data_IF_053894767747
#
_entry.id   IF_053894767747
#
_cell.length_a   1.000
_cell.length_b   1.000
_cell.length_c   1.000
_cell.angle_alpha   90.00
_cell.angle_beta   90.00
_cell.angle_gamma   90.00
#
_symmetry.space_group_name_H-M   'P 1'
#
loop_
_entity.id
_entity.type
_entity.pdbx_description
1 polymer ?
#
# COMPACT_ATOMS: atom_id res chain seq x y z
N UNK A 1 14.17 25.21 8.47
CA UNK A 1 12.59 24.81 8.68
C UNK A 1 12.37 23.43 9.04
N UNK A 2 11.11 23.40 9.96
CA UNK A 2 11.09 21.95 10.69
C UNK A 2 10.30 21.46 9.34
N UNK A 3 10.84 20.35 8.57
CA UNK A 3 10.03 19.89 7.97
C UNK A 3 9.17 18.26 8.82
N UNK A 4 7.81 19.18 8.66
CA UNK A 4 7.20 17.60 9.79
C UNK A 4 7.29 16.75 8.96
N UNK A 5 7.64 15.73 9.32
CA UNK A 5 7.58 14.29 8.62
C UNK A 5 6.39 13.97 8.96
N UNK A 6 5.12 13.37 8.01
CA UNK A 6 3.94 12.57 8.48
C UNK A 6 4.34 11.46 7.85
N UNK A 7 3.96 10.43 9.17
CA UNK A 7 4.47 8.92 8.93
C UNK A 7 2.57 8.43 8.55
N UNK A 8 2.18 8.27 7.58
CA UNK A 8 1.31 7.09 7.65
C UNK A 8 1.19 5.60 7.81
N UNK A 9 0.81 5.36 8.75
CA UNK A 9 0.43 4.17 9.30
C UNK A 9 -0.94 3.61 8.82
N UNK A 10 -0.67 2.86 7.54
CA UNK A 10 -1.42 1.60 6.87
C UNK A 10 -1.71 0.02 7.89
N UNK A 11 -2.43 0.21 8.86
CA UNK A 11 -2.60 -1.17 9.30
C UNK A 11 -3.17 -1.76 8.47
N UNK A 12 -2.83 -3.19 7.98
CA UNK A 12 -3.66 -4.24 7.28
C UNK A 12 -4.48 -4.60 7.96
N UNK A 13 -6.13 -4.62 8.07
CA UNK A 13 -7.43 -4.59 8.21
C UNK A 13 -7.68 -5.58 6.83
N UNK A 14 -8.41 -6.80 7.43
CA UNK A 14 -9.33 -7.54 6.92
C UNK A 14 -10.67 -7.38 6.79
N UNK A 15 -11.18 -5.88 5.74
CA UNK A 15 -12.46 -5.41 5.86
C UNK A 15 -13.48 -6.92 5.20
N UNK A 16 -13.63 -8.49 5.79
CA UNK A 16 -14.25 -9.38 5.00
C UNK A 16 -14.65 -10.14 4.05
N UNK A 17 -13.50 -10.07 3.21
CA UNK A 17 -13.53 -10.07 1.89
C UNK A 17 -12.46 -11.78 2.53
N UNK A 18 -12.86 -12.70 1.96
CA UNK A 18 -12.54 -13.95 2.52
C UNK A 18 -10.70 -14.17 1.90
N UNK A 19 -9.89 -13.86 3.02
CA UNK A 19 -8.83 -14.14 2.66
C UNK A 19 -8.37 -14.57 1.84
N UNK A 20 -7.05 -14.30 0.49
CA UNK A 20 -6.74 -15.15 -0.87
C UNK A 20 -7.77 -14.73 -1.68
N UNK A 21 -8.78 -14.22 -1.67
CA UNK A 21 -9.62 -14.26 -3.24
C UNK A 21 -9.52 -13.07 -3.64
N UNK A 22 -9.31 -12.91 -4.71
CA UNK A 22 -9.05 -11.57 -6.15
C UNK A 22 -10.50 -11.04 -6.17
N UNK A 23 -10.90 -9.93 -6.36
CA UNK A 23 -11.75 -9.14 -6.55
C UNK A 23 -12.02 -9.21 -7.88
N UNK A 24 -13.04 -9.12 -8.82
CA UNK A 24 -13.92 -9.28 -10.22
C UNK A 24 -12.93 -8.44 -10.78
N UNK A 25 -12.54 -6.90 -10.48
CA UNK A 25 -11.69 -5.91 -11.47
C UNK A 25 -10.63 -6.81 -10.73
N UNK A 26 -10.11 -7.12 -10.35
CA UNK A 26 -8.59 -8.13 -10.07
C UNK A 26 -8.84 -9.17 -11.15
N UNK A 27 -9.47 -9.84 -11.00
CA UNK A 27 -9.59 -11.04 -11.76
C UNK A 27 -9.72 -10.34 -13.42
N UNK A 28 -10.57 -9.78 -13.30
CA UNK A 28 -10.49 -8.70 -15.05
C UNK A 28 -9.38 -7.86 -15.78
N UNK A 29 -8.24 -7.63 -14.86
CA UNK A 29 -7.06 -6.75 -14.76
C UNK A 29 -6.27 -8.40 -15.29
N UNK A 30 -5.97 -9.56 -14.37
CA UNK A 30 -5.09 -10.34 -14.72
C UNK A 30 -5.42 -11.20 -16.11
N UNK A 31 -7.36 -11.06 -16.17
CA UNK A 31 -7.48 -11.94 -17.84
C UNK A 31 -7.26 -11.28 -19.21
N UNK A 32 -7.02 -9.79 -18.73
CA UNK A 32 -6.67 -8.66 -19.73
C UNK A 32 -5.01 -8.63 -19.60
N UNK A 33 -4.45 -9.11 -19.00
CA UNK A 33 -2.76 -9.30 -19.12
C UNK A 33 -2.38 -10.13 -19.09
N UNK A 34 -3.25 -11.11 -19.00
CA UNK A 34 -2.72 -12.87 -19.75
C UNK A 34 -1.99 -13.43 -18.40
N UNK A 35 -2.13 -12.78 -17.29
CA UNK A 35 -1.80 -13.49 -16.00
C UNK A 35 -2.32 -14.32 -14.81
N UNK A 36 -3.75 -14.91 -15.63
CA UNK A 36 -4.65 -15.16 -14.63
C UNK A 36 -4.02 -16.51 -14.03
N UNK A 37 -3.56 -17.28 -14.80
CA UNK A 37 -3.07 -18.87 -14.07
C UNK A 37 -1.76 -18.16 -13.43
N UNK A 38 -0.49 -17.44 -13.22
CA UNK A 38 0.36 -16.72 -12.49
C UNK A 38 -0.38 -16.30 -11.39
N UNK A 39 -1.03 -15.55 -11.47
CA UNK A 39 -2.05 -14.96 -10.22
C UNK A 39 -2.58 -16.60 -9.19
N UNK A 40 -2.92 -17.33 -9.90
CA UNK A 40 -3.80 -18.20 -8.64
C UNK A 40 -2.77 -19.19 -8.44
N UNK A 41 -1.48 -19.52 -9.21
CA UNK A 41 -0.65 -20.22 -8.24
C UNK A 41 0.08 -19.47 -7.33
N UNK A 42 0.11 -18.20 -7.23
CA UNK A 42 0.87 -17.14 -6.14
C UNK A 42 -0.21 -16.77 -5.16
N UNK A 43 -1.21 -17.21 -5.12
CA UNK A 43 -2.79 -16.67 -4.04
C UNK A 43 -2.25 -17.76 -3.04
N UNK A 44 -1.76 -18.00 -2.77
CA UNK A 44 -1.26 -18.91 -1.56
C UNK A 44 -0.32 -18.15 -0.90
N UNK A 45 0.56 -17.43 -1.42
CA UNK A 45 0.98 -16.09 -0.75
C UNK A 45 0.56 -14.66 -0.59
N UNK A 46 -0.70 -14.75 -0.62
CA UNK A 46 -1.63 -14.02 0.39
C UNK A 46 -2.27 -13.95 1.49
N UNK A 47 -1.63 -12.98 2.34
CA UNK A 47 -1.37 -13.21 3.70
C UNK A 47 -2.52 -11.79 4.61
N UNK A 48 -2.93 -11.93 5.52
CA UNK A 48 -3.58 -11.03 5.97
C UNK A 48 -2.01 -10.18 7.41
N UNK A 49 -0.91 -10.68 6.76
CA UNK A 49 0.10 -10.76 8.26
C UNK A 49 1.51 -10.14 7.17
N UNK A 50 2.46 -9.61 7.47
CA UNK A 50 4.12 -9.50 6.69
C UNK A 50 4.48 -10.58 7.58
N UNK A 51 5.69 -11.07 6.65
CA UNK A 51 6.35 -11.97 7.64
C UNK A 51 7.98 -11.21 7.79
N UNK A 52 7.61 -10.21 8.28
CA UNK A 52 8.73 -9.46 9.19
C UNK A 52 9.91 -10.10 9.34
N UNK A 53 10.12 -10.84 10.44
CA UNK A 53 11.12 -11.80 10.27
C UNK A 53 12.04 -12.86 9.39
N UNK A 54 11.25 -12.82 7.89
CA UNK A 54 11.61 -13.29 6.87
C UNK A 54 12.10 -12.18 5.81
N UNK A 55 12.93 -11.20 6.37
CA UNK A 55 13.13 -10.53 5.42
C UNK A 55 12.03 -9.26 4.42
N UNK A 56 11.19 -9.18 5.10
CA UNK A 56 10.10 -8.46 4.61
C UNK A 56 10.54 -7.00 4.36
N UNK A 57 10.78 -6.57 6.03
CA UNK A 57 10.81 -5.51 6.02
C UNK A 57 11.97 -4.86 5.40
N UNK A 58 13.23 -4.89 4.84
CA UNK A 58 14.50 -4.92 4.14
C UNK A 58 13.87 -4.33 2.87
N UNK A 59 13.03 -5.70 2.47
CA UNK A 59 12.58 -5.51 1.15
C UNK A 59 11.63 -4.37 1.01
N UNK A 60 10.53 -4.04 2.18
CA UNK A 60 10.33 -2.82 2.00
C UNK A 60 10.85 -1.22 1.81
N UNK A 61 12.15 -1.40 2.74
CA UNK A 61 12.71 -0.59 2.87
C UNK A 61 13.50 -0.10 1.71
N UNK A 62 13.94 -0.90 0.79
CA UNK A 62 14.64 -1.14 -0.40
C UNK A 62 13.88 -0.03 -1.74
N UNK A 63 12.70 -0.36 -1.14
CA UNK A 63 11.56 0.43 -2.58
C UNK A 63 12.05 2.03 -2.35
N UNK A 64 11.70 2.22 -3.43
CA UNK A 64 11.77 4.29 -3.26
C UNK A 64 10.91 4.66 -3.73
N UNK A 65 9.66 4.04 -4.26
CA UNK A 65 8.40 3.90 -5.50
C UNK A 65 7.06 3.56 -4.75
N UNK A 66 5.60 4.18 -4.33
CA UNK A 66 5.13 3.12 -3.95
C UNK A 66 3.91 4.14 -4.62
N UNK A 67 2.66 3.36 -5.08
CA UNK A 67 1.48 3.57 -5.39
C UNK A 67 0.62 3.78 -4.18
N UNK A 68 0.03 4.67 -4.21
CA UNK A 68 -1.21 4.51 -2.26
C UNK A 68 -2.36 5.08 -3.20
N UNK A 69 -3.68 3.78 -2.97
CA UNK A 69 -4.73 3.88 -3.25
C UNK A 69 -5.43 4.03 -1.85
N UNK A 70 -6.20 5.65 -2.24
CA UNK A 70 -7.52 5.11 -0.99
C UNK A 70 -9.00 5.44 -1.34
N UNK A 71 -10.09 5.43 -1.03
CA UNK A 71 -10.93 5.96 -1.44
C UNK A 71 -11.73 6.77 -0.11
N UNK A 72 -12.07 7.56 -1.02
CA UNK A 72 -12.71 8.89 -0.28
C UNK A 72 -14.31 8.81 0.63
N UNK A 73 -14.95 10.15 1.65
CA UNK A 73 -16.07 10.00 2.39
C UNK A 73 -16.85 9.55 1.10
N UNK A 74 -16.77 9.95 -0.24
CA UNK A 74 -18.00 10.13 -1.53
C UNK A 74 -17.81 8.54 -2.27
N UNK A 75 -16.90 8.46 -1.67
CA UNK A 75 -16.67 6.80 -2.65
C UNK A 75 -15.63 6.49 -3.65
N UNK A 76 -15.17 8.06 -4.04
CA UNK A 76 -14.16 8.04 -5.22
C UNK A 76 -12.98 7.43 -4.89
N UNK A 77 -12.22 6.92 -5.87
CA UNK A 77 -11.15 6.21 -5.88
C UNK A 77 -9.96 7.34 -6.27
N UNK A 78 -9.01 7.36 -5.54
CA UNK A 78 -7.91 8.16 -5.84
C UNK A 78 -6.53 7.13 -5.41
N UNK A 79 -5.45 8.04 -6.61
CA UNK A 79 -4.24 6.80 -6.75
C UNK A 79 -3.22 8.05 -7.10
N UNK A 80 -2.32 8.05 -6.25
CA UNK A 80 -1.04 8.87 -6.52
C UNK A 80 0.21 8.15 -6.01
N UNK A 81 1.11 8.28 -6.50
CA UNK A 81 2.75 7.66 -6.31
C UNK A 81 3.17 8.62 -5.43
N UNK A 82 3.76 7.90 -4.36
CA UNK A 82 4.72 8.64 -3.69
C UNK A 82 6.38 7.91 -3.55
N UNK A 83 7.32 8.65 -3.74
CA UNK A 83 8.78 8.28 -4.00
C UNK A 83 9.54 9.02 -2.81
N UNK A 84 10.56 8.12 -2.41
CA UNK A 84 11.44 8.64 -1.49
C UNK A 84 12.54 7.59 -1.50
N UNK A 85 13.63 8.46 -0.34
CA UNK A 85 15.05 7.16 -0.49
C UNK A 85 14.52 6.29 0.53
N UNK A 86 15.32 5.33 0.30
CA UNK A 86 15.52 3.88 1.21
C UNK A 86 15.52 4.11 2.37
N UNK A 87 14.20 3.55 3.25
CA UNK A 87 13.65 3.20 3.81
C UNK A 87 12.35 4.85 4.27
N UNK A 88 11.72 5.27 3.03
CA UNK A 88 10.84 6.19 3.22
C UNK A 88 9.44 4.91 3.27
N UNK A 89 9.27 3.91 3.34
CA UNK A 89 8.71 3.07 3.35
C UNK A 89 9.16 1.84 3.75
N UNK A 90 8.20 1.65 4.87
CA UNK A 90 8.77 -0.23 5.73
C UNK A 90 7.53 -0.54 6.29
N UNK A 91 7.67 -1.97 7.13
CA UNK A 91 6.90 -2.53 8.07
C UNK A 91 7.48 -2.73 9.37
N UNK A 92 6.94 -1.68 10.29
CA UNK A 92 7.97 -2.15 11.57
C UNK A 92 7.44 -3.13 11.82
N UNK A 93 6.19 -4.01 11.94
CA UNK A 93 5.70 -4.89 12.73
C UNK A 93 4.63 -5.76 11.08
N UNK A 94 4.59 -6.61 12.17
CA UNK A 94 3.04 -7.61 11.12
C UNK A 94 2.13 -7.43 10.03
N UNK A 95 1.33 -5.96 11.01
CA UNK A 95 0.19 -5.86 10.46
C UNK A 95 0.04 -4.37 10.20
N UNK A 96 1.30 -3.50 10.23
CA UNK A 96 1.72 -2.26 9.70
C UNK A 96 2.79 -2.35 8.73
N UNK A 97 2.30 -1.20 7.79
CA UNK A 97 3.08 -0.34 6.96
C UNK A 97 3.39 0.63 7.00
N UNK A 98 4.03 1.72 7.05
CA UNK A 98 4.33 2.88 7.30
C UNK A 98 5.28 3.45 5.96
N UNK A 99 4.29 4.82 6.04
CA UNK A 99 5.42 5.35 4.82
C UNK A 99 5.07 6.85 5.04
N UNK A 100 6.28 7.45 4.43
CA UNK A 100 6.68 8.94 4.77
C UNK A 100 6.31 9.64 3.59
N UNK A 101 5.47 10.43 3.81
CA UNK A 101 4.64 11.20 2.60
C UNK A 101 4.76 12.89 3.24
N UNK A 102 5.73 13.41 3.72
CA UNK A 102 6.46 14.67 3.47
C UNK A 102 6.17 15.23 2.48
N UNK A 103 6.54 16.59 2.23
CA UNK A 103 6.12 17.33 0.88
C UNK A 103 6.75 17.02 -0.23
N UNK A 104 7.98 16.43 0.03
CA UNK A 104 8.83 16.15 -1.25
C UNK A 104 8.16 14.37 -1.43
N UNK A 105 6.81 14.30 -1.09
CA UNK A 105 6.74 12.83 -1.56
C UNK A 105 5.45 12.57 -1.94
N UNK A 106 4.31 13.40 -1.29
CA UNK A 106 3.21 13.75 -1.78
C UNK A 106 2.60 15.17 -2.20
N UNK A 107 2.23 15.61 -3.41
CA UNK A 107 1.84 16.87 -3.58
C UNK A 107 0.63 17.22 -2.54
N UNK A 108 1.35 18.97 -1.89
CA UNK A 108 -0.15 19.24 -1.27
C UNK A 108 -1.31 19.53 -1.74
N UNK A 109 -2.37 18.82 -1.11
CA UNK A 109 -3.86 19.11 -1.66
C UNK A 109 -4.01 17.51 -2.63
N UNK A 110 -3.00 16.87 -2.94
CA UNK A 110 -3.40 15.86 -3.62
C UNK A 110 -4.46 14.63 -2.31
N UNK A 111 -5.31 14.19 -3.00
CA UNK A 111 -6.66 13.96 -2.05
C UNK A 111 -6.15 12.52 -1.64
N UNK A 112 -5.53 11.19 -1.58
CA UNK A 112 -4.65 10.24 -1.21
C UNK A 112 -3.88 10.83 0.25
N UNK A 113 -3.92 12.12 0.15
CA UNK A 113 -2.98 12.75 1.37
C UNK A 113 -3.72 12.95 2.09
N UNK A 114 -4.84 13.45 1.88
CA UNK A 114 -5.83 14.13 2.62
C UNK A 114 -7.06 12.96 3.47
N UNK A 115 -6.85 11.65 2.42
CA UNK A 115 -7.75 10.88 2.90
C UNK A 115 -6.57 10.11 4.28
N UNK A 116 -5.66 9.96 4.03
CA UNK A 116 -4.98 9.18 5.60
C UNK A 116 -4.50 10.42 6.12
N UNK A 117 -4.50 11.90 5.91
CA UNK A 117 -4.09 12.88 7.51
C UNK A 117 -5.80 12.80 8.34
N UNK A 118 -6.84 12.44 7.46
CA UNK A 118 -7.98 12.54 8.55
C UNK A 118 -8.47 10.91 9.38
N UNK A 119 -7.71 9.74 8.96
CA UNK A 119 -7.93 8.92 9.98
C UNK A 119 -6.46 8.57 10.83
#
# INVERSE_FOLDING_TARGET
KIVEKIHVLLTIYSTSATMGQFHEGEIAVQVKAGTRGVAEELKVGISDRIDVELGRNEFFRDLRMVYLAAVDGEGDVWVSEASGEKGFFQAPDPYTLQVDVSNDHLVSGDPVRQIFEEQ
#
